data_IF_950978595828
#
_entry.id   IF_950978595828
#
_cell.length_a   1.000
_cell.length_b   1.000
_cell.length_c   1.000
_cell.angle_alpha   90.00
_cell.angle_beta   90.00
_cell.angle_gamma   90.00
#
_symmetry.space_group_name_H-M   'P 1'
#
loop_
_entity.id
_entity.type
_entity.pdbx_description
1 polymer ?
#
# COMPACT_ATOMS: atom_id res chain seq x y z
N UNK A 1 6.61 6.27 -3.76
CA UNK A 1 7.64 5.26 -3.84
C UNK A 1 7.98 4.70 -2.28
N UNK A 2 8.40 5.46 -1.58
CA UNK A 2 8.94 4.89 -0.19
C UNK A 2 7.68 4.86 0.79
N UNK A 3 6.38 5.24 0.49
CA UNK A 3 5.55 5.32 1.25
C UNK A 3 4.65 3.45 1.09
N UNK A 4 4.91 2.77 -0.26
CA UNK A 4 4.84 1.79 -0.95
C UNK A 4 5.44 1.04 0.21
N UNK A 5 6.55 0.76 -0.06
CA UNK A 5 7.53 0.02 0.17
C UNK A 5 7.45 -0.61 1.91
N UNK A 6 7.33 0.90 2.41
CA UNK A 6 7.54 0.91 4.08
C UNK A 6 6.00 0.30 4.56
N UNK A 7 4.63 0.28 4.14
CA UNK A 7 3.42 -0.14 4.30
C UNK A 7 4.11 -1.43 4.07
N UNK A 8 4.83 -2.26 2.63
CA UNK A 8 4.52 -3.58 2.26
C UNK A 8 5.68 -4.30 3.48
N UNK A 9 6.81 -3.65 3.71
CA UNK A 9 7.37 -4.27 4.81
C UNK A 9 6.85 -4.56 6.02
N UNK A 10 5.93 -3.15 6.73
CA UNK A 10 5.26 -3.49 7.73
C UNK A 10 4.17 -4.40 7.84
N UNK A 11 3.60 -4.56 6.59
CA UNK A 11 2.03 -6.07 6.46
C UNK A 11 3.03 -7.20 6.33
N UNK A 12 4.35 -7.14 5.68
CA UNK A 12 4.64 -8.52 5.51
C UNK A 12 5.04 -9.25 6.88
N UNK A 13 5.96 -7.68 8.11
CA UNK A 13 5.81 -8.53 9.19
C UNK A 13 5.28 -8.64 9.91
N UNK A 14 3.96 -7.65 10.14
CA UNK A 14 2.47 -8.27 10.43
C UNK A 14 2.05 -9.36 10.15
N UNK A 15 1.88 -10.01 9.10
CA UNK A 15 1.75 -11.01 8.35
C UNK A 15 2.27 -12.64 8.89
N UNK A 16 3.82 -12.37 9.17
CA UNK A 16 4.99 -13.29 9.31
C UNK A 16 4.77 -13.24 11.10
N UNK A 17 4.36 -12.24 11.81
CA UNK A 17 4.16 -12.53 13.17
C UNK A 17 2.34 -13.00 13.19
N UNK A 18 1.18 -12.97 12.60
CA UNK A 18 0.59 -13.62 12.60
C UNK A 18 0.29 -15.35 12.09
N UNK A 19 1.29 -15.76 11.73
CA UNK A 19 1.23 -16.67 11.24
C UNK A 19 2.41 -17.49 11.85
N UNK A 20 2.86 -16.99 12.54
CA UNK A 20 4.00 -17.81 13.86
C UNK A 20 3.05 -17.83 15.18
N UNK A 21 2.17 -16.68 15.32
CA UNK A 21 1.03 -16.28 16.36
C UNK A 21 -0.30 -17.65 16.12
N UNK A 22 -0.22 -18.32 14.66
CA UNK A 22 -0.99 -19.18 14.70
C UNK A 22 -0.93 -20.37 14.85
N UNK A 23 0.42 -20.54 13.90
CA UNK A 23 1.18 -22.40 13.94
C UNK A 23 1.52 -22.59 15.22
N UNK A 24 1.91 -22.01 16.29
CA UNK A 24 1.82 -21.96 17.58
C UNK A 24 0.79 -22.40 18.63
N UNK A 25 -0.17 -22.59 18.19
CA UNK A 25 -1.27 -22.85 19.10
C UNK A 25 -1.97 -23.97 18.54
N UNK A 26 -1.13 -24.82 17.43
CA UNK A 26 -1.65 -26.04 17.75
C UNK A 26 -1.51 -27.38 19.27
N UNK A 27 -2.51 -27.49 19.23
CA UNK A 27 -3.21 -28.29 20.56
C UNK A 27 -2.90 -29.90 19.91
N UNK A 28 -1.80 -30.37 20.14
CA UNK A 28 -1.31 -32.48 19.92
C UNK A 28 -2.29 -32.75 21.24
N UNK A 29 -3.49 -33.27 21.14
CA UNK A 29 -3.74 -33.97 22.08
C UNK A 29 -2.80 -35.43 22.10
N UNK A 30 -2.54 -35.91 23.61
CA UNK A 30 -2.20 -37.15 23.15
C UNK A 30 -3.65 -38.44 23.72
N UNK A 31 -3.10 -39.46 23.32
CA UNK A 31 -4.24 -40.60 22.48
C UNK A 31 -5.08 -40.73 24.17
N UNK A 32 -4.86 -40.56 25.17
CA UNK A 32 -5.57 -40.41 26.29
C UNK A 32 -5.96 -39.48 26.99
N UNK A 33 -5.89 -38.56 26.54
CA UNK A 33 -6.43 -37.46 26.85
C UNK A 33 -7.78 -36.66 26.17
N UNK A 34 -7.99 -37.52 24.87
CA UNK A 34 -9.37 -37.15 24.23
C UNK A 34 -10.47 -37.63 24.57
N UNK A 35 -10.82 -38.00 26.03
CA UNK A 35 -12.17 -38.22 26.29
C UNK A 35 -12.46 -37.12 27.82
N UNK A 36 -10.97 -37.27 28.16
CA UNK A 36 -11.13 -36.72 30.19
C UNK A 36 -10.45 -35.33 30.02
N UNK A 37 -9.75 -34.67 29.57
CA UNK A 37 -9.37 -33.71 29.50
C UNK A 37 -9.97 -32.24 28.67
N UNK A 38 -10.66 -30.97 28.67
CA UNK A 38 -10.90 -29.86 27.71
C UNK A 38 -9.52 -29.49 27.71
N UNK A 39 -9.30 -28.98 26.01
CA UNK A 39 -7.97 -28.47 25.72
C UNK A 39 -7.74 -27.15 26.22
N UNK A 40 -6.56 -26.91 27.09
CA UNK A 40 -6.54 -25.77 27.74
C UNK A 40 -6.23 -24.33 26.68
N UNK A 41 -7.19 -23.49 27.05
CA UNK A 41 -7.70 -22.35 26.31
C UNK A 41 -7.38 -20.98 27.45
N UNK A 42 -6.44 -20.04 27.16
CA UNK A 42 -6.50 -19.00 27.13
C UNK A 42 -7.48 -17.96 27.05
N UNK A 43 -8.64 -17.53 27.57
CA UNK A 43 -9.48 -16.83 27.41
C UNK A 43 -8.87 -15.09 26.75
N UNK A 44 -8.16 -14.85 27.93
CA UNK A 44 -7.82 -13.20 27.50
C UNK A 44 -6.45 -13.23 26.80
N UNK A 45 -5.59 -13.43 26.71
CA UNK A 45 -4.46 -13.54 26.26
C UNK A 45 -4.19 -13.59 24.57
N UNK A 46 -4.81 -14.93 24.20
CA UNK A 46 -5.06 -15.36 23.23
C UNK A 46 -6.61 -14.75 22.10
N UNK A 47 -7.30 -13.93 22.54
CA UNK A 47 -8.33 -12.98 22.16
C UNK A 47 -7.53 -12.28 21.63
N UNK A 48 -6.34 -11.18 22.83
CA UNK A 48 -5.71 -9.72 22.45
C UNK A 48 -4.99 -9.77 21.34
N UNK A 49 -4.31 -11.48 21.49
CA UNK A 49 -3.06 -11.70 20.35
C UNK A 49 -3.70 -11.88 18.96
N UNK A 50 -4.71 -12.42 19.24
CA UNK A 50 -5.74 -12.61 17.46
C UNK A 50 -6.27 -11.67 17.03
N UNK A 51 -6.56 -10.93 17.78
CA UNK A 51 -7.69 -9.17 17.56
C UNK A 51 -6.49 -8.44 17.14
N UNK A 52 -5.09 -8.43 18.06
CA UNK A 52 -3.75 -7.26 16.98
C UNK A 52 -3.55 -7.97 16.06
N UNK A 53 -3.43 -9.13 15.68
CA UNK A 53 -2.89 -9.49 14.12
C UNK A 53 -4.17 -9.66 13.49
N UNK A 54 -5.23 -9.71 13.09
CA UNK A 54 -6.21 -9.37 12.67
C UNK A 54 -6.33 -8.47 12.43
N UNK A 55 -6.48 -7.30 13.26
CA UNK A 55 -6.11 -5.78 12.93
C UNK A 55 -5.00 -4.99 11.98
N UNK A 56 -3.69 -5.65 12.65
CA UNK A 56 -2.58 -5.59 11.77
C UNK A 56 -2.31 -5.80 10.23
N UNK A 57 -2.89 -7.12 10.19
CA UNK A 57 -3.23 -7.97 8.93
C UNK A 57 -4.26 -7.10 7.73
N UNK A 58 -5.39 -6.91 8.48
CA UNK A 58 -6.03 -6.01 7.73
C UNK A 58 -6.18 -4.69 7.36
N UNK A 59 -5.62 -4.15 8.12
CA UNK A 59 -5.47 -2.58 7.96
C UNK A 59 -3.75 -2.71 7.07
N UNK A 60 -2.89 -3.84 7.43
CA UNK A 60 -1.69 -3.41 6.55
C UNK A 60 -2.08 -3.81 5.18
N UNK A 61 -3.02 -4.71 4.73
CA UNK A 61 -3.67 -4.82 3.41
C UNK A 61 -4.45 -4.63 3.12
N UNK A 62 -5.63 -3.86 3.62
CA UNK A 62 -5.96 -2.55 2.49
C UNK A 62 -4.58 -1.46 2.43
N UNK A 63 -4.38 -0.60 3.02
CA UNK A 63 -2.93 0.27 3.22
C UNK A 63 -1.89 -0.58 2.24
N UNK A 64 -1.45 -1.61 1.91
CA UNK A 64 -0.51 -2.04 0.87
C UNK A 64 -1.41 -1.85 -0.37
N UNK A 65 -2.73 -2.18 -0.87
CA UNK A 65 -3.62 -2.03 -1.76
C UNK A 65 -3.93 -1.20 -2.15
N UNK A 66 -3.95 0.20 -1.25
CA UNK A 66 -4.27 1.77 -1.79
C UNK A 66 -2.85 2.04 -1.91
N UNK A 67 -1.93 1.97 -1.49
CA UNK A 67 -0.57 2.33 -1.76
C UNK A 67 0.14 2.02 -2.89
N UNK A 68 -0.37 0.44 -3.23
CA UNK A 68 -0.12 0.17 -4.63
C UNK A 68 -0.62 0.25 -5.69
N UNK A 69 -1.96 1.01 -5.58
CA UNK A 69 -3.00 0.92 -6.83
C UNK A 69 -2.62 2.57 -7.14
N UNK A 70 -1.99 3.81 -6.22
CA UNK A 70 -1.52 4.83 -5.90
C UNK A 70 -0.28 4.92 -6.63
N UNK A 71 0.54 3.68 -6.67
CA UNK A 71 1.49 3.55 -7.63
C UNK A 71 1.53 3.35 -8.88
N UNK A 72 0.52 2.45 -9.42
CA UNK A 72 0.16 2.07 -10.72
C UNK A 72 -0.12 2.82 -11.80
N UNK A 73 -0.92 3.70 -10.65
CA UNK A 73 -0.93 5.07 -11.56
C UNK A 73 -0.11 6.24 -11.27
N UNK A 74 0.21 6.62 -10.58
CA UNK A 74 1.59 7.16 -10.79
C UNK A 74 1.18 8.99 -9.78
N UNK A 75 0.45 8.07 -8.92
CA UNK A 75 -0.17 9.51 -8.09
C UNK A 75 0.57 9.65 -7.05
N UNK A 76 0.86 10.98 -6.65
CA UNK A 76 1.66 11.03 -5.29
C UNK A 76 0.44 11.76 -4.75
N UNK A 77 -0.13 12.10 -4.76
CA UNK A 77 -1.48 13.12 -3.62
C UNK A 77 -2.20 12.55 -3.70
N UNK A 78 -3.43 12.93 -2.88
CA UNK A 78 -4.71 13.01 -2.71
C UNK A 78 -5.53 13.74 -3.81
N UNK A 79 -5.08 15.24 -4.15
CA UNK A 79 -5.71 16.16 -4.81
C UNK A 79 -5.34 15.13 -6.82
N UNK A 80 -4.04 14.62 -6.87
CA UNK A 80 -3.94 14.22 -7.93
C UNK A 80 -5.08 12.54 -8.18
N UNK A 81 -4.67 12.09 -7.23
CA UNK A 81 -6.37 10.84 -6.83
C UNK A 81 -7.53 11.00 -7.51
N UNK A 82 -7.39 12.07 -6.92
CA UNK A 82 -9.01 12.85 -7.16
C UNK A 82 -9.51 13.31 -8.38
N UNK A 83 -8.22 13.78 -9.76
CA UNK A 83 -8.40 14.27 -10.89
C UNK A 83 -8.79 12.97 -11.38
N UNK A 84 -7.39 11.98 -11.24
CA UNK A 84 -7.40 10.97 -12.00
C UNK A 84 -8.59 9.87 -11.56
N UNK A 85 -9.11 10.38 -10.80
CA UNK A 85 -10.91 9.44 -10.42
C UNK A 85 -12.02 10.20 -11.27
N UNK A 86 -11.51 11.38 -10.91
CA UNK A 86 -12.91 12.38 -12.16
C UNK A 86 -12.34 11.80 -13.44
N UNK A 87 -11.45 12.20 -13.96
CA UNK A 87 -10.97 11.97 -15.34
C UNK A 87 -11.39 10.29 -15.70
N UNK A 88 -11.04 9.19 -14.74
CA UNK A 88 -11.72 7.92 -14.68
C UNK A 88 -13.42 7.89 -15.29
N UNK A 89 -14.30 9.17 -14.19
CA UNK A 89 -15.38 9.63 -14.06
C UNK A 89 -16.24 9.77 -15.35
N UNK A 90 -15.75 9.78 -16.17
CA UNK A 90 -15.88 10.62 -17.74
C UNK A 90 -15.48 12.46 -17.43
N UNK A 91 -15.21 13.02 -16.29
CA UNK A 91 -15.39 14.47 -15.61
C UNK A 91 -14.29 15.13 -16.36
N UNK A 92 -13.99 14.77 -17.19
CA UNK A 92 -12.55 14.90 -18.07
C UNK A 92 -12.34 16.58 -18.89
N UNK A 93 -12.49 17.52 -18.23
CA UNK A 93 -12.27 19.05 -18.48
C UNK A 93 -10.98 19.09 -18.84
N UNK A 94 -10.05 19.36 -20.23
CA UNK A 94 -9.02 19.43 -20.18
C UNK A 94 -8.05 20.34 -19.55
N UNK A 95 -8.86 21.02 -19.15
CA UNK A 95 -8.10 22.34 -17.96
C UNK A 95 -7.45 21.87 -16.89
N UNK A 96 -7.72 20.40 -16.22
CA UNK A 96 -7.19 19.88 -15.12
C UNK A 96 -5.89 19.03 -15.77
N UNK A 97 -5.27 19.03 -16.90
CA UNK A 97 -4.45 18.17 -17.66
C UNK A 97 -3.19 19.31 -17.63
N UNK A 98 -3.05 20.56 -16.87
CA UNK A 98 -2.12 21.62 -16.93
C UNK A 98 -1.54 21.60 -14.96
N UNK A 99 -2.20 20.94 -14.74
CA UNK A 99 -1.52 20.61 -13.16
C UNK A 99 0.06 20.44 -13.21
N UNK A 100 0.90 21.49 -13.34
CA UNK A 100 2.34 21.43 -13.20
C UNK A 100 3.20 20.48 -12.84
N UNK A 101 3.23 18.75 -12.99
CA UNK A 101 4.48 18.27 -11.87
C UNK A 101 5.23 18.84 -11.34
N UNK A 102 4.77 19.55 -10.27
CA UNK A 102 6.34 20.12 -9.13
C UNK A 102 6.72 19.75 -8.96
N UNK A 103 7.80 18.87 -9.70
CA UNK A 103 8.85 18.69 -10.11
C UNK A 103 10.10 19.34 -10.53
N UNK A 104 10.34 20.76 -9.55
CA UNK A 104 11.36 21.60 -10.22
C UNK A 104 12.48 20.34 -10.96
N UNK A 105 12.37 20.35 -12.84
CA UNK A 105 12.70 20.43 -13.65
C UNK A 105 14.30 20.12 -13.04
N UNK A 106 15.20 19.59 -13.05
CA UNK A 106 16.38 19.50 -13.10
C UNK A 106 17.27 20.47 -13.77
N UNK A 107 18.09 21.18 -13.85
CA UNK A 107 18.17 22.08 -14.58
C UNK A 107 19.03 21.73 -15.82
N UNK A 108 19.46 20.85 -15.47
CA UNK A 108 20.26 20.36 -17.28
C UNK A 108 18.90 19.57 -18.06
N UNK A 109 18.17 19.22 -17.74
CA UNK A 109 16.47 18.76 -18.23
C UNK A 109 15.74 19.83 -18.78
N UNK A 110 16.05 21.00 -18.08
CA UNK A 110 15.85 22.70 -18.63
C UNK A 110 16.47 22.73 -20.05
N UNK A 111 17.61 23.12 -19.91
CA UNK A 111 18.69 23.08 -20.86
C UNK A 111 18.36 22.19 -22.61
N UNK A 112 18.11 20.88 -22.16
CA UNK A 112 17.41 20.23 -23.38
C UNK A 112 16.47 20.47 -23.69
N UNK A 113 15.25 20.45 -23.02
CA UNK A 113 13.72 20.76 -23.50
C UNK A 113 13.65 22.17 -24.16
N UNK A 114 14.47 23.25 -23.41
CA UNK A 114 14.89 24.60 -24.07
C UNK A 114 15.33 24.45 -25.39
N UNK A 115 16.71 23.59 -25.69
CA UNK A 115 17.74 23.12 -27.05
C UNK A 115 16.64 22.62 -28.12
N UNK A 116 15.02 21.70 -27.60
CA UNK A 116 14.68 21.61 -28.32
C UNK A 116 13.32 21.75 -28.76
N UNK A 117 12.71 22.68 -28.30
CA UNK A 117 11.72 24.29 -28.89
C UNK A 117 12.54 24.92 -29.69
N UNK A 118 13.88 25.55 -29.45
CA UNK A 118 14.38 26.01 -30.35
C UNK A 118 14.76 25.74 -31.56
N UNK A 119 15.20 23.88 -31.40
CA UNK A 119 14.49 23.49 -33.39
C UNK A 119 13.58 23.54 -33.93
N UNK A 120 12.46 23.22 -32.79
CA UNK A 120 11.54 23.03 -33.65
C UNK A 120 10.69 23.99 -33.72
N UNK A 121 10.81 25.42 -33.56
CA UNK A 121 10.56 27.01 -33.73
C UNK A 121 11.60 27.64 -34.70
N UNK A 122 12.49 27.08 -34.80
CA UNK A 122 13.63 27.19 -36.37
C UNK A 122 13.06 26.35 -37.55
N UNK A 123 12.27 25.69 -37.50
CA UNK A 123 11.67 25.12 -39.02
C UNK A 123 10.24 25.81 -39.21
N UNK A 124 9.94 26.87 -38.84
CA UNK A 124 8.74 27.61 -39.54
C UNK A 124 9.45 28.70 -39.99
#
# INVERSE_FOLDING_TARGET
>A
MIRFFGVTALTLVSARLAFRGVASRKYIPSMFQLNHKPPPFSHKGEVVNALGYGTALSTGGFAMLGFGLCWIWDVSTLKELGNKLKQLMGDGSEKDKLIPSNMELDKDTQKVADALEAMFSTKN
#
